data_IF_187540862246
#
_entry.id   IF_187540862246
#
_cell.length_a   1.000
_cell.length_b   1.000
_cell.length_c   1.000
_cell.angle_alpha   90.00
_cell.angle_beta   90.00
_cell.angle_gamma   90.00
#
_symmetry.space_group_name_H-M   'P 1'
#
loop_
_entity.id
_entity.type
_entity.pdbx_description
1 polymer ?
#
# COMPACT_ATOMS: atom_id res chain seq x y z
N UNK A 1 -16.95 2.12 -17.57
CA UNK A 1 -17.41 2.00 -16.66
C UNK A 1 -17.47 0.11 -16.25
N UNK A 2 -17.67 -0.11 -17.41
CA UNK A 2 -18.32 -1.87 -16.92
C UNK A 2 -16.76 -2.43 -16.05
N UNK A 3 -15.68 -2.40 -16.56
CA UNK A 3 -14.91 -2.78 -15.01
C UNK A 3 -14.65 -2.53 -13.71
N UNK A 4 -15.40 -1.20 -13.66
CA UNK A 4 -15.60 -1.10 -11.95
C UNK A 4 -17.12 -1.48 -11.32
N UNK A 5 -17.84 -2.12 -12.28
CA UNK A 5 -19.05 -2.55 -11.77
C UNK A 5 -19.05 -3.67 -11.71
N UNK A 6 -18.01 -4.41 -12.43
CA UNK A 6 -17.71 -6.43 -12.47
C UNK A 6 -16.63 -5.81 -12.36
N UNK A 7 -15.79 -5.62 -11.03
CA UNK A 7 -14.41 -5.97 -10.66
C UNK A 7 -13.80 -7.51 -10.23
N UNK A 8 -12.79 -7.86 -10.64
CA UNK A 8 -12.59 -9.58 -10.42
C UNK A 8 -12.00 -9.42 -8.66
N UNK A 9 -12.48 -10.53 -8.23
CA UNK A 9 -11.54 -11.01 -6.45
C UNK A 9 -10.62 -11.16 -6.92
N UNK A 10 -9.45 -10.58 -6.30
CA UNK A 10 -7.96 -10.89 -5.65
C UNK A 10 -7.53 -12.41 -6.57
N UNK A 11 -8.39 -13.31 -5.67
CA UNK A 11 -8.16 -14.57 -6.17
C UNK A 11 -8.72 -15.35 -7.57
N UNK A 12 -9.19 -14.09 -8.21
CA UNK A 12 -9.36 -14.42 -9.86
C UNK A 12 -8.61 -14.24 -10.36
N UNK A 13 -7.42 -13.34 -10.14
CA UNK A 13 -6.65 -12.40 -11.25
C UNK A 13 -5.26 -13.63 -10.98
N UNK A 14 -4.72 -13.69 -12.12
CA UNK A 14 -3.76 -14.48 -12.42
C UNK A 14 -2.59 -14.16 -12.71
N UNK A 15 -1.53 -13.88 -11.56
CA UNK A 15 -0.53 -12.36 -11.63
C UNK A 15 0.79 -12.55 -12.91
N UNK A 16 0.50 -13.94 -13.53
CA UNK A 16 1.37 -13.97 -14.52
C UNK A 16 0.86 -12.89 -15.79
N UNK A 17 -0.31 -12.66 -16.00
CA UNK A 17 -0.79 -11.91 -17.23
C UNK A 17 -0.48 -10.21 -17.01
N UNK A 18 0.14 -9.60 -15.78
CA UNK A 18 0.28 -8.24 -15.27
C UNK A 18 1.50 -8.29 -15.22
N UNK A 19 2.20 -6.96 -15.14
CA UNK A 19 3.44 -6.37 -15.29
C UNK A 19 3.45 -5.44 -13.82
N UNK A 20 2.46 -5.27 -13.38
CA UNK A 20 2.84 -4.30 -12.18
C UNK A 20 1.31 -4.54 -11.00
N UNK A 21 1.20 -4.33 -10.00
CA UNK A 21 0.08 -4.05 -9.17
C UNK A 21 0.42 -2.41 -8.79
N UNK A 22 -0.88 -2.03 -8.97
CA UNK A 22 -0.92 -0.48 -8.07
C UNK A 22 -2.06 -1.01 -7.52
N UNK A 23 -2.05 0.22 -6.52
CA UNK A 23 -3.16 0.42 -5.13
C UNK A 23 -3.85 1.71 -5.07
N UNK A 24 -4.75 1.97 -5.41
CA UNK A 24 -5.42 3.43 -4.89
C UNK A 24 -5.42 3.85 -3.52
N UNK A 25 -5.85 5.03 -3.13
CA UNK A 25 -5.78 5.53 -2.64
C UNK A 25 -7.20 5.44 -1.71
N UNK A 26 -7.53 6.42 -0.62
CA UNK A 26 -8.94 6.53 -0.10
C UNK A 26 -9.06 5.71 1.27
N UNK A 27 -9.26 6.09 2.13
CA UNK A 27 -9.27 5.83 3.48
C UNK A 27 -9.97 4.82 3.69
N UNK A 28 -11.25 4.16 2.90
CA UNK A 28 -11.37 2.72 3.25
C UNK A 28 -10.31 2.21 2.65
N UNK A 29 -9.76 1.67 2.50
CA UNK A 29 -8.74 0.98 2.33
C UNK A 29 -7.67 0.76 3.40
N UNK A 30 -7.97 1.45 4.14
CA UNK A 30 -7.31 1.01 5.75
C UNK A 30 -7.84 0.01 6.53
N UNK A 31 -8.89 -0.33 6.24
CA UNK A 31 -9.97 -1.36 6.80
C UNK A 31 -9.95 -2.58 6.03
N UNK A 32 -9.68 -3.24 5.05
CA UNK A 32 -9.97 -4.25 4.19
C UNK A 32 -8.60 -4.83 3.43
N UNK A 33 -7.79 -3.67 3.07
CA UNK A 33 -6.43 -4.04 2.44
C UNK A 33 -5.66 -4.45 3.31
N UNK A 34 -5.25 -3.71 4.45
CA UNK A 34 -3.88 -4.67 5.44
C UNK A 34 -3.89 -5.78 5.60
N UNK A 35 -5.11 -6.83 6.05
CA UNK A 35 -4.89 -7.82 6.48
C UNK A 35 -5.66 -8.66 5.31
N UNK A 36 -5.72 -8.44 3.83
CA UNK A 36 -6.63 -9.25 2.97
C UNK A 36 -5.04 -10.33 1.96
N UNK A 37 -5.05 -11.50 3.36
CA UNK A 37 -4.00 -12.27 2.58
C UNK A 37 -4.14 -12.69 1.21
N UNK A 38 -4.99 -13.17 0.17
CA UNK A 38 -4.81 -13.31 -0.93
C UNK A 38 -4.17 -11.63 -1.81
N UNK A 39 -4.42 -10.52 -1.32
CA UNK A 39 -3.48 -9.35 -1.90
C UNK A 39 -2.16 -9.28 -1.18
N UNK A 40 -2.28 -10.00 -0.55
CA UNK A 40 -0.71 -10.16 0.23
C UNK A 40 0.10 -10.80 -0.19
N UNK A 41 -0.51 -12.10 -0.67
CA UNK A 41 -0.10 -13.20 -1.66
C UNK A 41 0.64 -12.77 -2.96
N UNK A 42 -0.26 -12.31 -3.64
CA UNK A 42 -0.77 -11.79 -4.85
C UNK A 42 0.72 -10.83 -4.99
N UNK A 43 0.59 -9.57 -4.08
CA UNK A 43 1.35 -8.62 -4.48
C UNK A 43 3.22 -9.20 -3.97
N UNK A 44 3.58 -9.99 -3.06
CA UNK A 44 4.45 -10.70 -2.83
C UNK A 44 5.08 -11.46 -4.21
N UNK A 45 4.10 -12.08 -4.53
CA UNK A 45 4.49 -13.04 -5.67
C UNK A 45 4.87 -12.35 -7.07
N UNK A 46 4.04 -11.45 -6.91
CA UNK A 46 4.45 -9.70 -8.39
C UNK A 46 5.55 -9.11 -8.04
N UNK A 47 5.91 -8.90 -6.91
CA UNK A 47 7.38 -8.39 -6.65
C UNK A 47 8.35 -9.26 -6.77
N UNK A 48 8.85 -10.55 -6.43
CA UNK A 48 9.77 -11.30 -6.26
C UNK A 48 10.21 -11.77 -7.41
N UNK A 49 9.13 -11.74 -8.51
CA UNK A 49 9.07 -11.79 -9.79
C UNK A 49 9.80 -10.89 -10.91
N UNK A 50 10.05 -9.55 -10.26
CA UNK A 50 10.43 -8.78 -10.45
C UNK A 50 9.47 -7.33 -11.15
N UNK A 51 8.09 -7.59 -11.12
CA UNK A 51 6.81 -6.78 -11.45
C UNK A 51 6.46 -5.59 -10.74
N UNK A 52 6.45 -4.18 -11.08
CA UNK A 52 6.19 -3.20 -10.51
C UNK A 52 5.32 -3.10 -9.26
N UNK A 53 5.79 -2.87 -8.30
CA UNK A 53 4.36 -2.51 -7.33
C UNK A 53 4.20 -0.60 -6.69
N UNK A 54 3.10 -0.19 -7.42
CA UNK A 54 2.67 1.14 -6.88
C UNK A 54 1.65 1.36 -6.09
N UNK A 55 1.89 2.65 -4.98
CA UNK A 55 0.63 3.27 -4.51
C UNK A 55 0.59 4.01 -4.14
N UNK A 56 -0.67 4.91 -4.22
CA UNK A 56 -0.71 6.25 -3.95
C UNK A 56 -1.55 6.52 -2.79
N UNK A 57 -1.26 7.60 -1.69
CA UNK A 57 -1.67 8.20 -0.86
C UNK A 57 -2.09 7.40 0.40
N UNK A 58 -3.69 6.58 0.71
CA UNK A 58 -3.15 5.30 1.43
C UNK A 58 -3.39 4.13 1.05
N UNK A 59 -3.53 4.24 -0.52
CA UNK A 59 -3.13 2.62 -1.15
C UNK A 59 -1.98 2.17 -0.61
N UNK A 60 -0.77 2.68 0.00
CA UNK A 60 0.62 1.89 0.80
C UNK A 60 0.20 0.87 2.02
N UNK A 61 -0.88 1.03 2.76
CA UNK A 61 -2.09 0.30 3.66
C UNK A 61 -1.88 -0.99 3.15
N UNK A 62 -1.88 -1.22 1.86
CA UNK A 62 -2.08 -2.50 1.10
C UNK A 62 -0.60 -3.35 1.53
N UNK A 63 0.30 -2.70 2.15
CA UNK A 63 1.74 -3.25 1.47
C UNK A 63 2.16 -3.47 3.34
N UNK A 64 1.16 -2.61 4.06
CA UNK A 64 2.01 -2.86 5.62
C UNK A 64 2.07 -4.09 6.32
N UNK A 65 1.22 -5.31 5.75
CA UNK A 65 1.71 -6.45 5.99
C UNK A 65 2.00 -7.36 5.22
N UNK A 66 2.85 -7.30 3.88
CA UNK A 66 3.33 -7.93 2.76
C UNK A 66 4.24 -8.37 2.99
N UNK A 67 4.37 -9.77 3.02
CA UNK A 67 5.84 -10.70 3.89
C UNK A 67 6.41 -11.05 2.66
N UNK A 68 7.78 -11.08 2.46
CA UNK A 68 8.92 -11.92 1.12
C UNK A 68 8.60 -13.25 1.83
N UNK A 69 9.12 -14.11 0.47
CA UNK A 69 9.84 -15.47 0.85
C UNK A 69 10.57 -15.67 1.86
N UNK A 70 12.09 -14.36 2.38
CA UNK A 70 12.53 -14.50 3.01
C UNK A 70 12.34 -14.26 4.53
N UNK A 71 10.49 -13.71 4.70
CA UNK A 71 9.80 -13.52 5.85
C UNK A 71 10.15 -11.80 6.37
N UNK A 72 10.85 -11.08 5.49
CA UNK A 72 11.03 -9.79 5.98
C UNK A 72 9.66 -8.81 5.28
N UNK A 73 9.12 -7.84 5.69
CA UNK A 73 8.47 -7.24 4.85
C UNK A 73 8.27 -6.41 3.68
N UNK A 74 7.84 -6.70 3.04
CA UNK A 74 8.31 -6.16 1.54
C UNK A 74 8.57 -4.66 1.78
N UNK A 75 8.32 -3.58 2.62
CA UNK A 75 8.71 -1.94 2.43
C UNK A 75 9.91 -2.33 3.19
N UNK A 76 10.49 -2.89 4.22
CA UNK A 76 11.73 -2.81 5.75
C UNK A 76 12.68 -2.32 4.28
N UNK A 77 13.46 -1.69 4.65
CA UNK A 77 14.78 -0.78 4.47
C UNK A 77 14.12 0.07 2.86
N UNK A 78 13.27 0.00 2.07
CA UNK A 78 12.71 1.22 1.27
C UNK A 78 12.10 2.24 1.68
N UNK A 79 12.08 3.07 0.64
CA UNK A 79 12.10 4.73 0.93
C UNK A 79 10.67 4.69 0.27
N UNK A 80 9.79 5.68 1.04
CA UNK A 80 8.23 4.96 0.76
C UNK A 80 7.70 7.13 0.49
N UNK A 81 6.93 7.22 -0.32
CA UNK A 81 6.04 8.04 0.01
C UNK A 81 4.31 7.59 0.40
N UNK A 82 3.77 7.94 1.44
CA UNK A 82 2.56 7.85 1.90
C UNK A 82 1.37 8.64 2.55
N UNK A 83 0.64 9.10 2.56
CA UNK A 83 -0.32 9.95 3.50
C UNK A 83 0.29 9.64 4.96
N UNK A 84 0.22 11.06 5.04
CA UNK A 84 1.13 11.44 6.16
C UNK A 84 0.47 11.57 7.50
N UNK A 85 0.92 11.32 8.59
CA UNK A 85 0.21 11.24 10.45
C UNK A 85 -0.50 12.97 10.41
N UNK A 86 0.74 13.79 9.89
CA UNK A 86 0.36 15.78 9.91
C UNK A 86 -1.06 15.37 8.71
N UNK A 87 -0.76 15.01 7.98
CA UNK A 87 -2.02 15.26 6.50
C UNK A 87 -3.66 14.22 7.28
N UNK A 88 -3.04 13.40 7.94
CA UNK A 88 -4.75 12.87 8.73
C UNK A 88 -4.97 13.30 9.77
N UNK A 89 -4.17 14.03 10.37
CA UNK A 89 -4.49 15.33 11.57
C UNK A 89 -5.29 16.33 10.87
N UNK A 90 -5.11 16.83 9.68
CA UNK A 90 -5.35 17.87 9.17
C UNK A 90 -6.78 17.96 8.59
N UNK A 91 -7.19 16.47 8.23
CA UNK A 91 -8.15 16.22 7.38
C UNK A 91 -9.48 15.40 9.00
N UNK A 92 -8.92 15.62 10.40
CA UNK A 92 -9.31 15.31 11.24
C UNK A 92 -9.46 14.00 11.61
N UNK A 93 -8.92 12.91 11.29
CA UNK A 93 -9.48 11.31 11.19
C UNK A 93 -8.85 10.46 11.66
N UNK A 94 -7.97 11.04 12.47
CA UNK A 94 -6.56 10.30 13.43
C UNK A 94 -6.88 9.49 14.34
N UNK A 95 -8.47 9.47 14.80
CA UNK A 95 -8.88 9.09 15.90
C UNK A 95 -9.89 7.70 15.21
N UNK A 96 -10.28 8.34 13.88
CA UNK A 96 -11.53 7.15 13.24
C UNK A 96 -10.60 6.10 12.41
N UNK A 97 -9.30 6.26 11.61
CA UNK A 97 -8.29 5.22 11.41
C UNK A 97 -8.26 4.06 12.59
N UNK A 98 -7.75 2.99 11.91
CA UNK A 98 -7.65 2.08 12.63
C UNK A 98 -6.17 1.79 12.69
N UNK A 99 -5.31 2.72 12.31
CA UNK A 99 -3.88 2.89 12.80
C UNK A 99 -3.49 3.98 11.71
N UNK A 100 -2.71 4.59 12.33
CA UNK A 100 -2.00 6.11 11.19
C UNK A 100 -1.02 5.10 10.27
N UNK A 101 -0.89 5.29 8.76
CA UNK A 101 -0.63 4.58 7.93
C UNK A 101 1.17 5.11 7.87
N UNK A 102 1.51 5.79 8.00
CA UNK A 102 3.39 6.17 7.68
C UNK A 102 3.84 5.97 9.12
N UNK A 103 3.30 5.88 10.53
CA UNK A 103 3.69 5.41 12.08
C UNK A 103 3.58 3.86 11.58
N UNK A 104 2.81 3.05 11.13
CA UNK A 104 2.61 1.51 10.68
C UNK A 104 3.85 1.51 9.68
N UNK A 105 4.02 2.01 8.76
CA UNK A 105 4.89 2.11 8.04
C UNK A 105 6.72 1.54 8.31
N UNK A 106 6.81 2.99 8.96
CA UNK A 106 7.96 3.18 9.67
C UNK A 106 8.01 1.64 10.60
N UNK A 107 6.80 1.38 11.75
CA UNK A 107 7.00 0.13 12.49
C UNK A 107 7.66 -1.28 11.56
N UNK A 108 7.09 -1.14 10.52
CA UNK A 108 7.77 -1.94 9.79
C UNK A 108 9.02 -2.04 8.83
N UNK A 109 9.67 -1.06 9.07
CA UNK A 109 11.03 -0.63 8.83
C UNK A 109 11.02 0.25 7.07
N UNK A 110 10.07 0.69 6.80
CA UNK A 110 10.07 1.73 5.75
C UNK A 110 10.94 3.31 5.90
N UNK A 111 11.49 3.82 4.98
CA UNK A 111 11.64 5.09 5.78
C UNK A 111 10.76 5.95 5.31
N UNK A 112 9.91 6.67 5.64
CA UNK A 112 9.37 7.38 5.35
C UNK A 112 9.60 8.88 4.29
N UNK A 113 9.80 9.43 3.40
CA UNK A 113 9.70 10.60 2.78
C UNK A 113 8.41 11.49 2.72
N UNK A 114 8.69 12.39 3.19
CA UNK A 114 7.66 13.74 3.25
C UNK A 114 7.76 14.89 2.73
N UNK A 115 6.70 15.44 2.39
CA UNK A 115 6.97 16.66 1.32
C UNK A 115 6.17 17.61 2.39
N UNK A 116 5.98 18.95 2.10
CA UNK A 116 4.87 20.04 2.71
C UNK A 116 3.04 19.39 2.50
N UNK A 117 2.55 18.76 3.48
CA UNK A 117 0.92 18.85 3.23
C UNK A 117 0.57 18.81 1.87
N UNK A 118 -0.22 18.18 1.38
CA UNK A 118 -1.08 17.79 0.35
C UNK A 118 -0.15 18.43 -1.00
N UNK A 119 1.25 18.40 -0.53
CA UNK A 119 1.94 18.66 -2.01
C UNK A 119 2.16 16.96 -2.48
N UNK A 120 2.33 17.31 -3.87
CA UNK A 120 2.81 16.10 -4.88
C UNK A 120 3.96 15.58 -4.77
N UNK A 121 4.01 14.47 -4.26
CA UNK A 121 5.58 13.88 -3.71
C UNK A 121 5.09 12.76 -3.65
N UNK A 122 6.75 11.83 -4.81
CA UNK A 122 6.70 10.58 -5.39
C UNK A 122 8.35 9.83 -5.43
N UNK A 123 8.24 8.78 -4.88
CA UNK A 123 9.72 7.81 -4.20
C UNK A 123 9.60 6.85 -5.49
N UNK A 124 10.59 6.47 -5.89
CA UNK A 124 11.13 5.14 -6.65
C UNK A 124 12.22 4.69 -6.23
N UNK A 125 12.01 3.48 -5.94
CA UNK A 125 13.78 2.26 -5.24
C UNK A 125 13.88 1.20 -6.32
#
# INVERSE_FOLDING_TARGET
MAKIQDTLAPAEVKPNDYQAIFFAGGHGVMWDLPDNKPLQQLTASMYERGALVGAVCHGPAALVNVKLSNGEYLVKGKTVAAFTNEEEEAVGLTKVMPFLLESKLIARGAKHAKAPNFQSHVVVN
#
